data_IF_014700372945
#
_entry.id   IF_014700372945
#
_cell.length_a   1.000
_cell.length_b   1.000
_cell.length_c   1.000
_cell.angle_alpha   90.00
_cell.angle_beta   90.00
_cell.angle_gamma   90.00
#
_symmetry.space_group_name_H-M   'P 1'
#
loop_
_entity.id
_entity.type
_entity.pdbx_description
1 polymer ?
#
# COMPACT_ATOMS: atom_id res chain seq x y z
N UNK A 1 20.96 12.08 -2.96
CA UNK A 1 21.34 11.26 -1.82
C UNK A 1 22.22 10.13 -2.16
N UNK A 2 22.62 9.42 -2.04
CA UNK A 2 23.43 8.23 -2.17
C UNK A 2 22.34 6.94 -1.47
N UNK A 3 22.19 5.97 -2.53
CA UNK A 3 21.22 4.82 -2.24
C UNK A 3 21.26 4.12 -0.73
N UNK A 4 22.89 3.94 -0.86
CA UNK A 4 23.35 3.26 0.38
C UNK A 4 22.95 3.94 1.81
N UNK A 5 23.04 5.51 2.01
CA UNK A 5 22.97 6.02 3.01
C UNK A 5 21.39 6.13 3.43
N UNK A 6 20.83 6.21 2.33
CA UNK A 6 18.98 6.57 2.75
C UNK A 6 18.67 4.57 3.20
N UNK A 7 19.42 3.70 2.78
CA UNK A 7 18.42 2.42 2.98
C UNK A 7 18.99 2.41 4.44
N UNK A 8 20.51 2.50 5.04
CA UNK A 8 20.84 2.95 5.92
C UNK A 8 19.85 4.15 7.29
N UNK A 9 19.29 4.93 6.81
CA UNK A 9 18.70 6.16 6.92
C UNK A 9 17.18 5.17 7.70
N UNK A 10 16.47 4.73 6.68
CA UNK A 10 15.26 4.40 6.82
C UNK A 10 15.45 2.63 7.89
N UNK A 11 16.63 2.06 7.58
CA UNK A 11 16.45 1.27 8.23
C UNK A 11 16.63 1.29 9.85
N UNK A 12 17.64 2.62 10.07
CA UNK A 12 17.60 3.19 11.35
C UNK A 12 16.40 3.59 12.24
N UNK A 13 16.11 4.43 11.36
CA UNK A 13 14.58 5.25 11.52
C UNK A 13 13.49 3.95 11.95
N UNK A 14 13.49 2.95 11.18
CA UNK A 14 12.62 1.56 12.10
C UNK A 14 12.98 1.20 13.03
N UNK A 15 14.17 0.81 13.35
CA UNK A 15 14.49 0.16 14.44
C UNK A 15 14.19 1.34 15.48
N UNK A 16 14.59 2.80 15.60
CA UNK A 16 14.18 3.80 17.00
C UNK A 16 13.02 3.54 16.95
N UNK A 17 12.02 3.39 16.10
CA UNK A 17 10.33 3.50 16.40
C UNK A 17 10.14 2.59 16.26
N UNK A 18 10.28 1.25 16.48
CA UNK A 18 10.50 -0.06 16.98
C UNK A 18 10.75 -0.32 18.49
N UNK A 19 11.98 1.26 18.75
CA UNK A 19 12.03 0.39 20.45
C UNK A 19 11.42 1.65 21.13
N UNK A 20 10.65 2.52 20.35
CA UNK A 20 9.73 3.81 20.58
C UNK A 20 8.40 3.18 21.23
N UNK A 21 7.96 2.13 20.65
CA UNK A 21 6.33 1.66 20.27
C UNK A 21 6.67 0.10 21.69
N UNK A 22 7.71 -0.42 21.63
CA UNK A 22 7.83 -1.25 23.05
C UNK A 22 7.26 -2.62 22.17
N UNK A 23 7.16 -2.44 20.92
CA UNK A 23 6.58 -3.61 20.32
C UNK A 23 7.74 -4.80 20.30
N UNK A 24 7.64 -6.01 19.61
CA UNK A 24 8.57 -7.70 19.28
C UNK A 24 8.90 -7.88 18.17
N UNK A 25 7.63 -7.47 17.43
CA UNK A 25 8.14 -8.33 15.82
C UNK A 25 7.02 -6.81 14.69
N UNK A 26 8.24 -7.10 13.42
CA UNK A 26 7.25 -6.42 12.19
C UNK A 26 6.08 -7.82 11.41
N UNK A 27 5.22 -7.46 11.24
CA UNK A 27 4.13 -7.95 10.45
C UNK A 27 3.76 -7.45 9.05
N UNK A 28 4.13 -8.40 8.06
CA UNK A 28 4.28 -7.52 6.74
C UNK A 28 3.28 -8.42 5.91
N UNK A 29 2.72 -8.14 4.89
CA UNK A 29 2.00 -8.57 3.68
C UNK A 29 2.64 -8.78 2.21
N UNK A 30 3.02 -10.03 2.29
CA UNK A 30 4.11 -10.15 1.22
C UNK A 30 2.97 -10.18 0.34
N UNK A 31 3.17 -9.67 -1.05
CA UNK A 31 2.27 -9.63 -2.09
C UNK A 31 2.53 -10.13 -3.36
N UNK A 32 4.23 -10.08 -3.46
CA UNK A 32 5.38 -10.67 -4.52
C UNK A 32 4.98 -9.30 -5.32
N UNK A 33 4.92 -7.54 -5.24
CA UNK A 33 4.89 -6.61 -5.96
C UNK A 33 6.23 -6.03 -5.46
N UNK A 34 6.89 -5.23 -6.19
CA UNK A 34 8.16 -4.62 -5.57
C UNK A 34 7.64 -3.90 -4.52
N UNK A 35 6.79 -2.74 -4.13
CA UNK A 35 6.77 -2.13 -2.97
C UNK A 35 7.14 -2.69 -1.47
N UNK A 36 6.15 -4.41 -1.64
CA UNK A 36 6.05 -5.31 -0.64
C UNK A 36 7.48 -5.81 -0.45
N UNK A 37 8.03 -6.05 -1.28
CA UNK A 37 9.43 -6.68 -1.91
C UNK A 37 10.28 -5.53 -1.09
N UNK A 38 10.73 -4.67 -1.28
CA UNK A 38 11.81 -3.52 -0.78
C UNK A 38 10.92 -3.68 1.19
N UNK A 39 10.13 -3.00 1.03
CA UNK A 39 9.44 -3.27 2.13
C UNK A 39 10.08 -4.19 2.83
N UNK A 40 9.76 -5.54 2.47
CA UNK A 40 10.46 -6.99 3.28
C UNK A 40 11.44 -6.79 3.81
N UNK A 41 12.44 -6.15 2.61
CA UNK A 41 13.91 -6.02 2.55
C UNK A 41 14.30 -5.48 3.37
N UNK A 42 13.64 -4.21 3.73
CA UNK A 42 14.12 -3.58 4.93
C UNK A 42 13.83 -3.75 6.18
N UNK A 43 12.67 -4.01 6.16
CA UNK A 43 12.25 -4.90 7.82
C UNK A 43 13.25 -5.93 8.31
N UNK A 44 13.53 -7.03 7.49
CA UNK A 44 14.46 -8.23 7.86
C UNK A 44 16.00 -7.65 8.60
N UNK A 45 16.50 -6.44 7.62
CA UNK A 45 17.95 -5.60 8.03
C UNK A 45 17.73 -4.71 8.93
N UNK A 46 16.47 -4.77 9.60
CA UNK A 46 16.67 -3.97 11.14
C UNK A 46 16.91 -5.61 12.11
N UNK A 47 16.94 -6.12 11.99
CA UNK A 47 17.33 -7.45 12.80
C UNK A 47 15.80 -7.87 13.98
N UNK A 48 15.18 -7.46 13.74
CA UNK A 48 14.01 -7.13 14.51
C UNK A 48 13.43 -8.79 14.09
N UNK A 49 12.68 -9.26 15.09
CA UNK A 49 11.73 -10.66 14.51
C UNK A 49 10.80 -10.43 13.28
N UNK A 50 10.37 -10.63 12.45
CA UNK A 50 9.76 -10.57 11.21
C UNK A 50 8.73 -11.60 10.51
N UNK A 51 7.53 -11.57 10.50
CA UNK A 51 6.30 -12.28 9.83
C UNK A 51 6.09 -11.85 8.48
N UNK A 52 6.49 -12.82 7.48
CA UNK A 52 6.10 -12.23 6.04
C UNK A 52 5.08 -13.06 5.81
N UNK A 53 3.63 -12.22 5.55
CA UNK A 53 2.22 -13.25 5.54
C UNK A 53 2.06 -12.58 3.98
N UNK A 54 2.07 -13.94 3.54
CA UNK A 54 1.23 -14.41 2.00
C UNK A 54 -0.28 -14.72 1.39
N UNK A 55 -1.05 -13.86 1.06
CA UNK A 55 -2.41 -13.22 0.96
C UNK A 55 -2.89 -13.48 -0.21
N UNK A 56 -2.77 -14.71 -0.83
CA UNK A 56 -3.65 -14.64 -2.22
C UNK A 56 -5.21 -15.03 -1.90
N UNK A 57 -5.56 -14.21 -3.03
CA UNK A 57 -7.12 -14.87 -3.04
C UNK A 57 -7.55 -16.56 -3.57
N UNK A 58 -6.90 -17.49 -3.87
CA UNK A 58 -7.19 -18.48 -4.45
C UNK A 58 -5.79 -19.10 -4.44
N UNK A 59 -5.26 -20.39 -4.04
CA UNK A 59 -4.05 -21.29 -4.48
C UNK A 59 -4.01 -22.30 -5.99
N UNK A 60 -5.47 -21.59 -6.50
CA UNK A 60 -5.46 -21.83 -7.63
C UNK A 60 -5.36 -21.44 -8.89
N UNK A 61 -5.79 -20.19 -8.72
CA UNK A 61 -6.19 -19.02 -9.70
C UNK A 61 -4.48 -19.15 -10.31
N UNK A 62 -4.52 -18.65 -11.58
CA UNK A 62 -2.92 -18.48 -12.54
C UNK A 62 -2.48 -17.14 -12.04
N UNK A 63 -3.30 -16.29 -12.30
CA UNK A 63 -2.78 -14.97 -11.55
C UNK A 63 -2.08 -13.94 -10.14
N UNK A 64 -2.90 -15.35 -9.30
CA UNK A 64 -2.38 -15.61 -7.90
C UNK A 64 -1.28 -16.69 -7.69
N UNK A 65 -0.85 -17.20 -8.23
CA UNK A 65 0.06 -18.22 -8.69
C UNK A 65 1.12 -17.92 -8.87
N UNK A 66 1.14 -16.60 -9.91
CA UNK A 66 2.14 -16.07 -10.56
C UNK A 66 2.66 -14.81 -8.87
N UNK A 67 1.68 -14.29 -8.61
CA UNK A 67 2.34 -13.45 -7.56
C UNK A 67 3.16 -14.17 -6.15
N UNK A 68 1.93 -15.23 -5.91
CA UNK A 68 2.76 -16.31 -4.82
C UNK A 68 4.38 -16.65 -5.18
N UNK A 69 4.47 -17.54 -6.52
CA UNK A 69 5.76 -17.68 -6.84
C UNK A 69 6.96 -16.27 -6.63
N UNK A 70 6.63 -15.81 -7.12
CA UNK A 70 7.21 -14.44 -6.41
C UNK A 70 7.60 -14.17 -5.27
N UNK A 71 6.50 -13.59 -4.40
CA UNK A 71 6.67 -13.94 -2.80
C UNK A 71 7.47 -14.97 -2.68
N UNK A 72 7.29 -16.06 -2.61
CA UNK A 72 8.14 -16.86 -2.19
C UNK A 72 9.71 -17.23 -2.77
N UNK A 73 10.11 -16.79 -3.83
CA UNK A 73 11.29 -16.31 -4.70
C UNK A 73 11.83 -15.28 -3.23
N UNK A 74 11.18 -14.27 -3.39
CA UNK A 74 11.70 -12.58 -2.12
C UNK A 74 12.28 -13.78 -1.14
N UNK A 75 11.30 -14.29 -0.92
CA UNK A 75 11.34 -15.30 0.92
C UNK A 75 12.45 -15.87 0.55
N UNK A 76 12.57 -17.01 -0.29
CA UNK A 76 13.92 -17.64 -0.18
C UNK A 76 14.95 -17.05 -0.39
N UNK A 77 15.04 -16.00 -1.23
CA UNK A 77 16.12 -14.96 -1.35
C UNK A 77 16.47 -14.34 0.06
N UNK A 78 15.65 -14.14 0.81
CA UNK A 78 15.95 -13.57 2.14
C UNK A 78 16.54 -14.28 3.25
N UNK A 79 15.89 -15.26 2.92
CA UNK A 79 16.34 -16.61 4.20
C UNK A 79 18.01 -16.83 3.94
N UNK A 80 18.56 -16.76 3.02
CA UNK A 80 19.89 -16.75 2.60
C UNK A 80 20.85 -15.75 3.80
N UNK A 81 20.81 -14.73 4.01
CA UNK A 81 21.19 -13.67 4.86
C UNK A 81 20.27 -13.79 6.38
N UNK A 82 18.91 -13.82 6.01
CA UNK A 82 18.34 -12.83 6.94
C UNK A 82 17.20 -14.15 7.60
N UNK A 83 16.96 -14.05 9.16
CA UNK A 83 15.83 -14.94 9.50
C UNK A 83 14.30 -13.79 9.55
N UNK A 84 13.63 -14.60 8.72
CA UNK A 84 11.90 -14.06 8.38
C UNK A 84 11.18 -15.63 8.60
N UNK A 85 9.74 -15.34 9.29
CA UNK A 85 8.90 -16.81 9.39
C UNK A 85 8.13 -16.24 8.42
N UNK A 86 7.58 -17.37 7.81
CA UNK A 86 6.53 -16.71 6.89
C UNK A 86 4.77 -17.99 6.74
N UNK A 87 3.78 -17.26 6.02
CA UNK A 87 2.58 -17.98 6.24
C UNK A 87 2.34 -17.84 5.11
N UNK A 88 1.28 -18.92 4.70
CA UNK A 88 0.22 -18.41 3.41
C UNK A 88 -1.03 -18.60 3.66
N UNK A 89 -2.21 -17.24 3.77
CA UNK A 89 -3.17 -17.82 4.14
C UNK A 89 -4.17 -17.33 3.12
N UNK A 90 -4.96 -18.19 2.78
CA UNK A 90 -5.62 -17.89 1.38
C UNK A 90 -7.06 -17.26 1.95
N UNK A 91 -7.18 -15.76 1.11
CA UNK A 91 -8.51 -15.18 1.87
C UNK A 91 -9.91 -15.32 1.51
N UNK A 92 -9.58 -16.27 0.43
CA UNK A 92 -11.06 -16.77 -0.56
C UNK A 92 -12.25 -16.88 0.13
N UNK A 93 -12.04 -17.92 1.08
CA UNK A 93 -12.51 -18.69 1.91
C UNK A 93 -13.70 -17.61 2.98
N UNK A 94 -12.64 -16.36 3.45
CA UNK A 94 -13.35 -15.66 4.27
C UNK A 94 -14.16 -14.17 3.41
N UNK A 95 -13.90 -14.36 1.76
CA UNK A 95 -14.56 -13.29 1.26
C UNK A 95 -16.20 -14.18 0.99
N UNK A 96 -15.88 -15.38 0.43
CA UNK A 96 -16.94 -15.94 0.56
C UNK A 96 -17.77 -16.46 1.61
N UNK A 97 -17.70 -16.18 2.59
CA UNK A 97 -18.47 -16.47 3.77
C UNK A 97 -18.87 -14.88 3.77
N UNK A 98 -18.61 -13.92 3.77
CA UNK A 98 -18.62 -12.42 3.79
C UNK A 98 -20.20 -12.33 2.62
N UNK A 99 -19.67 -12.78 1.25
CA UNK A 99 -20.78 -13.04 0.33
C UNK A 99 -21.99 -13.89 1.05
N UNK A 100 -21.74 -14.68 1.87
CA UNK A 100 -22.66 -15.29 2.35
C UNK A 100 -23.88 -14.83 3.28
N UNK A 101 -22.98 -14.06 4.15
CA UNK A 101 -24.34 -12.97 4.95
C UNK A 101 -24.80 -11.63 4.62
N UNK A 102 -24.97 -12.05 2.78
CA UNK A 102 -26.18 -10.81 2.24
C UNK A 102 -25.22 -9.41 2.16
N UNK A 103 -24.02 -9.35 2.97
CA UNK A 103 -23.53 -7.84 3.45
C UNK A 103 -23.26 -7.38 1.57
N UNK A 104 -24.32 -6.31 1.04
CA UNK A 104 -24.02 -5.37 0.03
C UNK A 104 -24.63 -6.24 -1.22
N UNK A 105 -25.87 -7.15 -1.27
CA UNK A 105 -26.62 -7.55 -2.10
C UNK A 105 -27.66 -7.26 -2.01
N UNK A 106 -28.51 -6.29 -1.12
CA UNK A 106 -29.91 -5.79 -1.10
C UNK A 106 -30.56 -4.06 -0.81
N UNK A 107 -29.05 -3.54 -0.52
CA UNK A 107 -29.76 -1.94 -0.01
C UNK A 107 -30.07 -0.85 -0.92
N UNK A 108 -29.49 -0.83 -2.14
CA UNK A 108 -29.56 -0.32 -3.18
C UNK A 108 -30.74 -0.33 -4.26
N UNK A 109 -31.77 -0.92 -4.05
CA UNK A 109 -32.33 -0.82 -5.45
C UNK A 109 -32.63 1.12 -5.70
N UNK A 110 -31.26 1.09 -7.06
CA UNK A 110 -31.71 2.36 -7.85
C UNK A 110 -32.22 1.51 -9.21
N UNK A 111 -33.03 1.86 -9.75
CA UNK A 111 -33.97 1.46 -11.05
C UNK A 111 -33.01 1.83 -11.99
N UNK A 112 -32.10 2.25 -12.30
CA UNK A 112 -31.23 3.06 -13.30
C UNK A 112 -29.63 2.08 -13.01
N UNK A 113 -29.68 0.85 -12.68
CA UNK A 113 -28.56 0.23 -12.87
C UNK A 113 -26.83 0.50 -12.55
N UNK A 114 -26.80 2.12 -12.44
CA UNK A 114 -25.72 2.54 -12.31
C UNK A 114 -24.19 2.29 -11.32
N UNK A 115 -25.20 0.67 -10.57
CA UNK A 115 -23.46 0.61 -9.31
C UNK A 115 -22.90 -0.29 -9.58
N UNK A 116 -23.61 -1.02 -11.02
CA UNK A 116 -22.79 -2.27 -11.77
C UNK A 116 -20.89 -1.82 -11.44
N UNK A 117 -21.00 -0.52 -12.54
CA UNK A 117 -19.30 0.09 -12.07
C UNK A 117 -18.56 0.35 -11.44
N UNK A 118 -19.14 0.26 -9.98
CA UNK A 118 -18.49 0.20 -9.17
C UNK A 118 -18.10 -1.27 -8.33
N UNK A 119 -18.43 -2.27 -8.79
CA UNK A 119 -18.45 -3.68 -8.15
C UNK A 119 -16.83 -4.43 -8.52
N UNK A 120 -16.08 -4.16 -9.42
CA UNK A 120 -14.73 -4.33 -8.95
C UNK A 120 -13.63 -3.98 -8.20
N UNK A 121 -14.08 -1.98 -7.77
CA UNK A 121 -13.48 -1.48 -6.68
C UNK A 121 -14.05 -1.89 -5.65
N UNK A 122 -15.15 -2.41 -5.27
CA UNK A 122 -15.86 -2.59 -3.84
C UNK A 122 -15.23 -3.97 -3.71
N UNK A 123 -15.42 -4.63 -4.48
CA UNK A 123 -14.76 -6.14 -4.17
C UNK A 123 -12.97 -6.03 -3.80
N UNK A 124 -12.57 -5.27 -4.39
CA UNK A 124 -11.14 -4.71 -4.65
C UNK A 124 -10.43 -4.29 -2.92
N UNK A 125 -11.65 -3.25 -2.95
CA UNK A 125 -11.47 -3.06 -1.48
C UNK A 125 -11.96 -3.70 -0.34
N UNK A 126 -12.90 -4.88 -0.49
CA UNK A 126 -13.23 -6.18 0.40
C UNK A 126 -11.75 -6.67 1.09
N UNK A 127 -10.87 -6.86 -0.40
CA UNK A 127 -10.02 -7.76 -0.41
C UNK A 127 -8.72 -7.36 0.81
N UNK A 128 -8.51 -6.13 -0.02
CA UNK A 128 -7.66 -5.26 0.65
C UNK A 128 -7.93 -5.26 2.67
N UNK A 129 -8.93 -4.91 3.01
CA UNK A 129 -10.05 -4.73 4.33
C UNK A 129 -9.29 -6.22 4.67
N UNK A 130 -10.07 -7.06 3.94
CA UNK A 130 -9.22 -8.70 4.67
C UNK A 130 -7.98 -9.30 5.19
N UNK A 131 -7.17 -8.35 4.11
CA UNK A 131 -5.97 -8.76 4.17
C UNK A 131 -5.57 -7.46 5.53
N UNK A 132 -5.93 -6.40 5.51
CA UNK A 132 -5.01 -5.38 6.69
C UNK A 132 -5.99 -6.44 7.99
N UNK A 133 -7.27 -6.82 8.21
CA UNK A 133 -7.42 -7.35 9.44
C UNK A 133 -7.08 -8.52 10.12
N UNK A 134 -6.67 -9.47 9.18
CA UNK A 134 -5.39 -10.41 9.48
C UNK A 134 -4.30 -10.18 9.65
N UNK A 135 -3.68 -9.06 9.00
CA UNK A 135 -1.88 -8.21 9.79
C UNK A 135 -2.50 -7.81 11.17
N UNK A 136 -3.43 -7.21 11.35
CA UNK A 136 -3.50 -6.83 12.88
C UNK A 136 -3.81 -7.75 13.78
N UNK A 137 -4.46 -9.50 13.42
CA UNK A 137 -4.67 -10.06 13.90
C UNK A 137 -3.45 -11.01 14.85
N UNK A 138 -2.95 -10.84 13.46
CA UNK A 138 -1.50 -11.62 13.60
C UNK A 138 -0.22 -10.52 14.97
N UNK A 139 -0.55 -8.99 14.20
CA UNK A 139 0.36 -8.50 15.19
C UNK A 139 0.00 -8.06 16.14
N UNK A 140 -1.60 -8.85 16.73
CA UNK A 140 -1.31 -8.73 18.08
C UNK A 140 -1.24 -9.99 18.84
N UNK A 141 -1.02 -10.92 18.13
CA UNK A 141 -0.69 -12.48 18.17
C UNK A 141 0.79 -12.17 18.80
N UNK A 142 1.72 -11.57 17.73
CA UNK A 142 3.00 -11.62 18.16
C UNK A 142 3.71 -10.13 19.04
N UNK A 143 2.71 -9.33 19.52
CA UNK A 143 2.75 -7.98 19.97
C UNK A 143 3.71 -7.73 18.68
N UNK A 144 2.98 -7.55 17.47
CA UNK A 144 4.04 -6.92 16.48
C UNK A 144 3.54 -5.64 16.00
N UNK A 145 3.71 -4.93 15.01
CA UNK A 145 3.53 -3.93 14.07
C UNK A 145 3.42 -4.25 12.92
N UNK A 146 2.39 -3.70 11.87
CA UNK A 146 2.02 -3.92 10.69
C UNK A 146 2.68 -2.85 9.53
N UNK A 147 3.69 -3.01 8.99
CA UNK A 147 4.28 -2.33 8.06
C UNK A 147 3.66 -2.11 6.67
N UNK A 148 3.32 -1.08 6.31
CA UNK A 148 3.02 -0.64 5.39
C UNK A 148 4.04 -0.55 4.35
N UNK A 149 3.47 -1.18 2.69
CA UNK A 149 4.10 -1.09 1.30
C UNK A 149 3.70 0.25 0.65
N UNK A 150 3.08 1.29 1.16
CA UNK A 150 2.53 2.40 0.26
C UNK A 150 3.90 3.05 -0.42
N UNK A 151 3.79 3.73 -1.13
CA UNK A 151 5.20 4.64 -1.33
C UNK A 151 4.28 6.13 -1.87
N UNK A 152 5.23 7.26 -1.84
CA UNK A 152 4.84 8.52 -1.71
C UNK A 152 3.81 8.59 -3.49
N UNK A 153 4.26 8.26 -4.23
CA UNK A 153 3.29 8.73 -5.36
C UNK A 153 1.52 8.54 -4.90
N UNK A 154 1.71 6.96 -4.64
CA UNK A 154 0.42 6.02 -3.95
C UNK A 154 -0.51 6.93 -3.00
N UNK A 155 0.70 7.52 -2.11
CA UNK A 155 -0.58 7.65 -0.54
C UNK A 155 -0.80 9.32 -1.26
N UNK A 156 -0.04 10.64 -2.18
CA UNK A 156 0.21 11.87 -2.30
C UNK A 156 -1.66 11.76 -3.00
N UNK A 157 -1.47 10.64 -4.40
CA UNK A 157 -2.72 10.57 -4.82
C UNK A 157 -4.44 9.95 -4.48
N UNK A 158 -3.82 9.37 -3.00
CA UNK A 158 -4.75 8.49 -2.18
C UNK A 158 -5.18 7.17 -3.10
N UNK A 159 -4.25 6.39 -3.75
CA UNK A 159 -4.59 5.48 -4.53
C UNK A 159 -4.14 4.29 -3.52
N UNK A 160 -4.91 4.47 -2.61
CA UNK A 160 -4.73 2.90 -1.32
C UNK A 160 -6.43 2.89 -0.82
N UNK A 161 -6.54 1.63 -0.49
CA UNK A 161 -8.13 1.65 0.54
C UNK A 161 -8.19 2.03 1.84
N UNK A 162 -9.10 2.12 1.82
CA UNK A 162 -8.75 3.28 3.78
C UNK A 162 -9.53 2.37 4.24
N UNK A 163 -8.70 1.69 5.39
CA UNK A 163 -8.99 0.80 6.33
C UNK A 163 -8.51 -0.84 5.53
N UNK A 164 -8.07 -0.31 4.58
CA UNK A 164 -7.13 -2.03 4.02
C UNK A 164 -6.14 -1.58 4.30
N UNK A 165 -4.90 -1.20 2.93
CA UNK A 165 -3.64 -1.32 2.54
C UNK A 165 -2.91 -0.01 3.43
N UNK A 166 -3.93 1.03 3.37
CA UNK A 166 -3.75 2.15 3.94
C UNK A 166 -4.12 2.09 5.95
N UNK A 167 -4.23 1.23 6.06
CA UNK A 167 -3.82 1.00 7.82
C UNK A 167 -3.00 -0.10 7.84
N UNK A 168 -1.90 1.08 8.74
CA UNK A 168 -0.62 0.27 9.28
C UNK A 168 0.15 0.87 10.24
N UNK A 169 1.02 1.03 11.25
CA UNK A 169 1.41 1.20 12.33
C UNK A 169 2.71 1.51 11.67
N UNK A 170 3.14 1.62 10.57
CA UNK A 170 4.86 2.61 9.98
C UNK A 170 4.64 2.39 8.50
N UNK A 171 5.15 3.22 8.25
CA UNK A 171 5.29 3.32 6.65
C UNK A 171 6.75 4.05 5.91
N UNK A 172 7.45 2.81 5.92
CA UNK A 172 9.23 3.11 5.41
C UNK A 172 8.72 3.49 4.09
N UNK A 173 7.80 3.71 2.94
CA UNK A 173 8.03 3.99 1.76
C UNK A 173 7.64 5.22 1.48
N UNK A 174 6.54 6.25 2.43
CA UNK A 174 5.48 6.85 2.06
C UNK A 174 6.42 8.22 1.40
N UNK A 175 7.43 8.55 1.59
CA UNK A 175 8.00 9.52 1.48
C UNK A 175 8.96 9.53 0.14
N UNK A 176 8.70 8.09 -0.67
CA UNK A 176 9.75 7.85 -1.31
C UNK A 176 8.78 7.82 -2.44
N UNK A 177 9.63 8.35 -4.00
CA UNK A 177 8.62 7.98 -5.35
C UNK A 177 8.64 6.85 -5.62
N UNK A 178 8.23 6.24 -6.66
CA UNK A 178 8.42 4.80 -7.38
C UNK A 178 9.58 4.36 -7.88
N UNK A 179 10.11 6.13 -8.29
CA UNK A 179 11.44 5.63 -9.24
C UNK A 179 12.58 5.11 -8.18
N UNK A 180 12.55 5.92 -7.24
CA UNK A 180 13.17 5.36 -5.83
C UNK A 180 12.94 4.04 -5.15
N UNK A 181 11.85 3.20 -5.23
CA UNK A 181 12.23 2.14 -4.51
C UNK A 181 12.29 1.40 -5.72
N UNK A 182 12.83 1.64 -6.79
CA UNK A 182 12.81 0.92 -7.94
C UNK A 182 14.60 0.76 -7.80
N UNK A 183 15.33 1.77 -7.74
CA UNK A 183 16.58 1.96 -7.03
C UNK A 183 16.87 1.15 -5.72
N UNK A 184 15.86 1.07 -4.48
CA UNK A 184 16.10 0.58 -3.74
C UNK A 184 15.88 -1.42 -4.13
N UNK A 185 14.85 -1.68 -4.60
CA UNK A 185 14.84 -2.86 -4.94
C UNK A 185 16.42 -3.37 -5.70
N UNK A 186 16.98 -3.11 -6.55
CA UNK A 186 18.08 -3.06 -7.05
C UNK A 186 19.26 -3.38 -6.16
N UNK A 187 19.47 -2.25 -4.91
CA UNK A 187 20.54 -2.38 -3.79
C UNK A 187 20.06 -3.13 -2.98
N UNK A 188 19.14 -4.11 -2.25
CA UNK A 188 18.68 -4.40 -1.81
C UNK A 188 18.54 -5.85 -2.47
N UNK A 189 18.87 -6.09 -3.48
CA UNK A 189 18.95 -7.74 -4.48
C UNK A 189 17.55 -8.31 -4.66
N UNK A 190 16.37 -7.23 -4.42
CA UNK A 190 15.21 -8.21 -5.07
C UNK A 190 15.09 -8.51 -6.24
N UNK A 191 14.55 -10.06 -5.90
CA UNK A 191 14.56 -10.91 -7.34
C UNK A 191 13.83 -9.98 -8.78
N UNK A 192 15.01 -10.21 -10.31
CA UNK A 192 14.64 -9.59 -11.18
C UNK A 192 13.46 -9.33 -11.91
N UNK A 193 12.45 -10.91 -11.39
CA UNK A 193 11.08 -11.20 -12.00
C UNK A 193 10.14 -10.43 -11.07
N UNK A 194 10.53 -9.41 -10.20
CA UNK A 194 10.15 -8.25 -9.00
C UNK A 194 9.96 -6.89 -9.79
N UNK A 195 11.34 -7.11 -9.90
CA UNK A 195 11.50 -5.77 -10.75
C UNK A 195 11.20 -5.22 -12.26
N UNK A 196 11.28 -6.40 -12.79
CA UNK A 196 10.47 -6.18 -14.24
C UNK A 196 8.61 -6.58 -14.36
N UNK A 197 8.18 -6.71 -12.90
CA UNK A 197 6.89 -6.80 -13.23
C UNK A 197 6.07 -5.32 -13.43
N UNK A 198 5.30 -5.12 -14.55
CA UNK A 198 4.58 -4.02 -14.12
C UNK A 198 4.06 -4.15 -12.80
N UNK A 199 3.89 -2.79 -12.56
CA UNK A 199 2.96 -2.60 -11.42
C UNK A 199 1.75 -2.48 -11.31
N UNK A 200 1.07 -3.39 -10.03
CA UNK A 200 -0.53 -4.12 -10.54
C UNK A 200 -1.25 -3.79 -8.62
N UNK A 201 -1.73 -3.25 -8.76
CA UNK A 201 -2.59 -3.84 -7.13
C UNK A 201 -3.02 -5.06 -6.81
N UNK A 202 -2.98 -6.07 -8.11
CA UNK A 202 -3.55 -7.19 -8.25
C UNK A 202 -4.83 -7.63 -7.81
N UNK A 203 -6.29 -6.84 -7.72
CA UNK A 203 -7.56 -6.77 -7.17
C UNK A 203 -8.36 -7.67 -8.04
N UNK A 204 -7.81 -7.66 -9.56
CA UNK A 204 -8.51 -8.36 -10.13
C UNK A 204 -7.50 -8.52 -11.58
N UNK A 205 -8.22 -9.39 -12.54
CA UNK A 205 -7.32 -10.02 -13.75
C UNK A 205 -6.64 -9.06 -14.60
N UNK A 206 -5.52 -9.57 -15.09
CA UNK A 206 -4.69 -7.71 -15.96
C UNK A 206 -5.32 -6.20 -15.42
N UNK A 207 -5.00 -6.35 -14.62
CA UNK A 207 -4.68 -4.82 -13.79
C UNK A 207 -3.26 -4.35 -13.72
N UNK A 208 -3.65 -3.55 -14.37
CA UNK A 208 -2.30 -2.37 -14.28
C UNK A 208 -2.90 -0.75 -13.97
N UNK A 209 -1.51 -0.57 -12.61
CA UNK A 209 -1.71 0.56 -12.39
C UNK A 209 -1.74 1.59 -13.07
N UNK A 210 -1.32 1.94 -14.16
CA UNK A 210 -1.33 2.60 -15.45
C UNK A 210 -2.16 3.01 -16.02
N UNK A 211 -3.04 1.50 -16.35
CA UNK A 211 -4.18 1.18 -17.03
C UNK A 211 -5.38 1.93 -16.07
N UNK A 212 -5.41 1.91 -14.92
CA UNK A 212 -6.24 2.44 -14.02
C UNK A 212 -6.15 3.92 -13.65
N UNK A 213 -4.97 4.75 -13.23
CA UNK A 213 -4.67 5.71 -12.89
C UNK A 213 -4.76 6.47 -14.62
N UNK A 214 -4.58 6.33 -15.48
CA UNK A 214 -4.47 6.37 -16.73
C UNK A 214 -3.32 7.38 -16.91
N UNK A 215 -1.94 7.46 -16.15
CA UNK A 215 -0.97 7.97 -16.00
C UNK A 215 0.03 6.92 -15.47
N UNK A 216 1.21 7.08 -16.21
CA UNK A 216 2.40 6.52 -15.69
C UNK A 216 3.23 7.35 -14.18
N UNK A 217 3.24 6.35 -13.11
CA UNK A 217 4.35 6.41 -12.48
C UNK A 217 5.14 7.83 -12.33
N UNK A 218 5.87 8.27 -13.84
CA UNK A 218 6.76 9.05 -14.00
C UNK A 218 6.15 10.84 -14.14
N UNK A 219 5.03 10.11 -14.43
CA UNK A 219 4.27 11.32 -14.64
C UNK A 219 3.48 12.03 -13.43
N UNK A 220 3.05 10.85 -12.33
CA UNK A 220 3.11 11.85 -11.37
C UNK A 220 3.71 11.84 -10.48
N UNK A 221 5.20 11.27 -10.20
CA UNK A 221 6.39 11.87 -9.94
C UNK A 221 6.67 13.48 -10.32
N UNK A 222 6.56 13.61 -11.46
CA UNK A 222 6.83 14.73 -11.95
C UNK A 222 5.88 15.79 -11.68
N UNK A 223 4.32 15.21 -11.84
CA UNK A 223 3.26 16.26 -11.31
C UNK A 223 3.18 16.91 -9.56
N UNK A 224 3.69 15.62 -8.69
CA UNK A 224 3.99 16.17 -7.57
C UNK A 224 4.96 16.49 -7.57
N UNK A 225 6.39 16.78 -8.17
CA UNK A 225 7.34 17.68 -7.58
C UNK A 225 7.49 19.25 -8.07
N UNK A 226 6.38 18.85 -9.37
CA UNK A 226 5.94 20.67 -10.11
C UNK A 226 4.61 21.56 -9.48
N UNK A 227 4.41 20.91 -8.52
CA UNK A 227 3.12 21.28 -7.42
C UNK A 227 2.97 22.39 -7.06
N UNK A 228 4.54 23.09 -6.25
CA UNK A 228 5.06 24.06 -5.67
C UNK A 228 5.45 25.62 -6.30
N UNK A 229 5.67 25.06 -7.89
CA UNK A 229 5.76 26.46 -8.26
C UNK A 229 4.73 27.21 -9.94
N UNK A 230 3.86 28.11 -9.29
CA UNK A 230 2.57 28.23 -10.01
C UNK A 230 3.43 29.57 -11.39
N UNK A 231 4.48 29.48 -11.03
CA UNK A 231 5.21 30.50 -12.06
C UNK A 231 6.01 29.36 -13.62
N UNK A 232 5.80 28.48 -13.33
CA UNK A 232 5.89 27.93 -14.65
C UNK A 232 4.83 27.29 -15.13
N UNK A 233 3.75 27.41 -15.12
CA UNK A 233 2.48 26.67 -15.54
C UNK A 233 2.58 27.35 -16.71
N UNK A 234 2.52 28.62 -16.88
CA UNK A 234 2.96 29.43 -18.37
C UNK A 234 3.37 28.40 -19.51
N UNK A 235 4.13 27.40 -19.22
CA UNK A 235 4.75 27.07 -20.27
C UNK A 235 4.34 25.83 -20.94
N UNK A 236 3.45 25.15 -19.82
CA UNK A 236 3.40 23.61 -20.09
C UNK A 236 2.04 23.19 -21.27
N UNK A 237 2.76 22.12 -22.32
CA UNK A 237 1.73 21.63 -23.82
C UNK A 237 0.56 21.37 -22.68
N UNK A 238 -0.64 21.35 -23.53
CA UNK A 238 -1.59 20.51 -23.52
C UNK A 238 -1.46 18.99 -22.30
N UNK A 239 -1.10 18.67 -22.84
CA UNK A 239 -0.62 16.96 -22.42
C UNK A 239 -0.46 17.13 -20.48
N UNK A 240 0.93 17.99 -20.15
CA UNK A 240 1.38 18.06 -19.68
C UNK A 240 0.44 18.80 -17.86
N UNK A 241 -0.21 19.21 -18.82
CA UNK A 241 -1.52 20.65 -18.13
C UNK A 241 -2.58 19.44 -17.65
N UNK A 242 -2.92 18.53 -18.86
CA UNK A 242 -3.79 17.24 -18.23
C UNK A 242 -3.28 16.66 -17.00
N UNK A 243 -2.34 16.19 -16.98
CA UNK A 243 -1.96 15.42 -16.03
C UNK A 243 -1.66 16.15 -14.78
N UNK A 244 -1.19 17.42 -14.46
CA UNK A 244 -1.41 18.00 -13.64
C UNK A 244 -2.89 18.20 -13.10
N UNK A 245 -3.75 18.57 -13.77
CA UNK A 245 -5.08 18.49 -13.37
C UNK A 245 -5.51 17.23 -12.65
N UNK A 246 -5.31 16.40 -13.67
CA UNK A 246 -5.59 14.79 -13.37
C UNK A 246 -4.93 14.28 -11.56
N UNK A 247 -3.86 14.77 -11.56
CA UNK A 247 -3.04 14.73 -9.57
C UNK A 247 -3.64 15.67 -9.02
N UNK A 248 -3.83 16.82 -9.01
CA UNK A 248 -4.88 17.76 -8.28
C UNK A 248 -6.23 17.07 -7.91
N UNK A 249 -7.02 16.63 -8.82
CA UNK A 249 -8.56 16.45 -8.77
C UNK A 249 -8.25 15.00 -7.99
N UNK A 250 -7.67 14.00 -8.24
CA UNK A 250 -7.24 12.69 -7.42
C UNK A 250 -6.89 13.29 -6.20
N UNK A 251 -5.95 14.01 -5.57
CA UNK A 251 -5.37 14.58 -3.89
C UNK A 251 -6.96 15.56 -3.39
N UNK A 252 -6.74 15.92 -4.35
CA UNK A 252 -8.50 16.99 -4.11
C UNK A 252 -9.66 15.93 -3.31
N UNK A 253 -9.97 14.77 -4.53
CA UNK A 253 -10.88 13.91 -4.30
C UNK A 253 -11.02 12.61 -2.84
N UNK A 254 -9.28 12.57 -2.72
CA UNK A 254 -9.04 11.25 -1.95
C UNK A 254 -8.73 11.82 -0.30
N UNK A 255 -8.65 13.49 -0.26
CA UNK A 255 -7.94 14.21 0.63
C UNK A 255 -8.63 13.40 2.30
N UNK A 256 -9.52 12.77 2.27
CA UNK A 256 -10.37 12.30 3.67
C UNK A 256 -9.80 10.90 3.59
N UNK A 257 -8.76 10.40 2.98
CA UNK A 257 -8.10 9.25 3.07
C UNK A 257 -6.69 9.53 4.11
N UNK A 258 -6.39 10.83 3.40
CA UNK A 258 -4.65 11.26 3.93
C UNK A 258 -5.03 11.93 5.13
N UNK A 259 -6.08 11.69 6.14
CA UNK A 259 -6.34 12.81 7.02
C UNK A 259 -6.96 11.97 7.93
N UNK A 260 -6.34 11.82 9.74
CA UNK A 260 -7.42 11.90 9.87
C UNK A 260 -8.78 12.46 10.34
N UNK A 261 -10.00 11.11 10.80
CA UNK A 261 -11.11 11.75 10.86
C UNK A 261 -11.51 13.42 11.51
N UNK A 262 -12.39 14.14 10.78
CA UNK A 262 -12.62 14.99 11.48
C UNK A 262 -13.35 14.98 12.87
N UNK A 263 -12.42 16.17 14.02
CA UNK A 263 -12.96 15.89 15.43
C UNK A 263 -13.93 17.18 15.28
N UNK A 264 -15.53 16.75 16.14
CA UNK A 264 -15.89 18.17 16.19
C UNK A 264 -15.21 18.65 17.86
N UNK A 265 -14.79 19.81 17.48
CA UNK A 265 -14.26 20.40 18.18
C UNK A 265 -15.52 21.50 19.64
N UNK A 266 -15.37 21.43 20.54
CA UNK A 266 -16.19 21.88 21.23
C UNK A 266 -15.67 23.59 21.51
N UNK A 267 -16.29 24.85 21.07
CA UNK A 267 -15.85 26.22 20.99
C UNK A 267 -15.80 26.06 22.47
N UNK A 268 -15.12 25.91 23.65
CA UNK A 268 -15.37 26.62 24.65
C UNK A 268 -15.57 28.70 24.79
N UNK A 269 -16.68 28.84 24.45
CA UNK A 269 -17.24 29.81 25.13
C UNK A 269 -16.16 30.44 26.40
N UNK A 270 -15.88 31.86 26.28
CA UNK A 270 -15.15 32.32 27.17
C UNK A 270 -16.50 33.19 28.63
N UNK A 271 -16.77 31.89 29.10
CA UNK A 271 -18.42 31.80 30.52
C UNK A 271 -18.70 30.65 30.62
N UNK A 272 -18.14 30.14 31.72
CA UNK A 272 -18.36 29.39 33.02
C UNK A 272 -19.46 28.48 32.31
N UNK A 273 -18.78 26.87 32.70
CA UNK A 273 -19.54 25.61 33.11
C UNK A 273 -18.77 25.03 34.64
N UNK A 274 -18.88 26.00 35.33
CA UNK A 274 -18.20 25.12 36.82
C UNK A 274 -19.05 23.95 37.03
#
# INVERSE_FOLDING_TARGET
MKIDNLTKDIIQWMINYHHESKRESWIIGVSGGIDSAVATSLAVRTNIPTLGIVMPMSTSNHADVIFINRAFHLLNTIRQNYRITCQTIPIQPIIESYQKCGVGLSFIYNENNTFSSYRPIREGNLRSRIRANILYDIACEYCGLVVGTGNKDEDEIGYFTKGGDGLVDICPLSDLHKSTVYKLAEYLDVPQEIIQASPSAGLWDNQTDQQELGMSYDEIEWALDYDDTVTMQKYLGPYQQNVLLKVREMRRKNKHKLCYPPIFKLTREKGGLR
#
